data_IF_802804037607
#
_entry.id   IF_802804037607
#
_cell.length_a   1.000
_cell.length_b   1.000
_cell.length_c   1.000
_cell.angle_alpha   90.00
_cell.angle_beta   90.00
_cell.angle_gamma   90.00
#
_symmetry.space_group_name_H-M   'P 1'
#
loop_
_entity.id
_entity.type
_entity.pdbx_description
1 polymer ?
#
# COMPACT_ATOMS: atom_id res chain seq x y z
N UNK A 1 -67.42 -8.47 -10.05
CA UNK A 1 -67.14 -7.86 -11.37
C UNK A 1 -65.42 -6.59 -11.01
N UNK A 2 -64.72 -7.28 -11.53
CA UNK A 2 -63.21 -6.48 -12.17
C UNK A 2 -62.55 -5.26 -11.07
N UNK A 3 -61.12 -5.85 -10.96
CA UNK A 3 -60.52 -5.21 -11.14
C UNK A 3 -59.29 -5.50 -10.73
N UNK A 4 -58.77 -6.90 -10.82
CA UNK A 4 -57.08 -6.47 -11.92
C UNK A 4 -56.09 -5.66 -11.87
N UNK A 5 -54.76 -6.13 -11.00
CA UNK A 5 -53.91 -6.16 -11.37
C UNK A 5 -52.57 -4.86 -11.75
N UNK A 6 -51.74 -4.55 -10.58
CA UNK A 6 -50.60 -3.77 -10.97
C UNK A 6 -49.92 -4.18 -9.93
N UNK A 7 -49.29 -5.64 -9.46
CA UNK A 7 -47.74 -5.54 -8.72
C UNK A 7 -47.01 -6.01 -9.78
N UNK A 8 -46.51 -5.95 -10.41
CA UNK A 8 -45.43 -6.74 -10.65
C UNK A 8 -44.44 -5.93 -11.97
N UNK A 9 -43.31 -4.84 -11.35
CA UNK A 9 -42.27 -4.08 -12.04
C UNK A 9 -41.82 -3.50 -11.86
N UNK A 10 -41.49 -3.01 -10.15
CA UNK A 10 -40.48 -3.03 -9.76
C UNK A 10 -39.12 -3.21 -8.57
N UNK A 11 -38.79 -4.86 -9.24
CA UNK A 11 -38.11 -5.24 -8.54
C UNK A 11 -37.21 -5.94 -9.44
N UNK A 12 -36.99 -5.56 -10.43
CA UNK A 12 -35.69 -5.76 -11.32
C UNK A 12 -34.68 -4.64 -11.59
N UNK A 13 -34.84 -3.93 -11.19
CA UNK A 13 -34.01 -2.83 -11.97
C UNK A 13 -32.57 -2.55 -10.62
N UNK A 14 -32.63 -2.91 -9.31
CA UNK A 14 -31.91 -2.47 -8.48
C UNK A 14 -30.25 -3.79 -8.70
N UNK A 15 -30.26 -4.94 -9.40
CA UNK A 15 -29.44 -5.74 -9.52
C UNK A 15 -28.27 -5.44 -10.26
N UNK A 16 -27.98 -4.12 -11.36
CA UNK A 16 -27.22 -3.63 -11.68
C UNK A 16 -26.54 -2.43 -11.51
N UNK A 17 -26.20 -1.96 -10.61
CA UNK A 17 -25.53 -0.98 -10.16
C UNK A 17 -24.10 -0.75 -10.04
N UNK A 18 -23.48 -0.67 -11.30
CA UNK A 18 -21.72 -0.82 -11.00
C UNK A 18 -21.40 -0.37 -9.33
N UNK A 19 -20.64 -1.28 -8.73
CA UNK A 19 -19.82 -1.06 -7.38
C UNK A 19 -18.86 0.06 -7.86
N UNK A 20 -19.19 1.58 -7.81
CA UNK A 20 -18.33 2.52 -8.22
C UNK A 20 -16.55 1.86 -7.48
N UNK A 21 -16.19 1.47 -8.29
CA UNK A 21 -14.90 0.64 -7.76
C UNK A 21 -14.14 2.46 -7.71
N UNK A 22 -14.20 3.10 -6.02
CA UNK A 22 -13.35 3.78 -5.69
C UNK A 22 -12.32 2.21 -5.04
N UNK A 23 -11.52 1.61 -5.96
CA UNK A 23 -10.33 0.91 -5.95
C UNK A 23 -9.29 2.37 -6.59
N UNK A 24 -8.72 2.75 -4.98
CA UNK A 24 -7.31 3.55 -5.40
C UNK A 24 -6.90 2.25 -6.04
N UNK A 25 -6.31 2.07 -7.10
CA UNK A 25 -5.30 1.22 -7.58
C UNK A 25 -3.96 -0.11 -6.89
N UNK A 26 -4.46 -0.78 -7.22
CA UNK A 26 -3.60 -2.22 -6.24
C UNK A 26 -2.07 -1.39 -7.01
N UNK A 27 -1.05 -0.98 -6.14
CA UNK A 27 0.28 -0.95 -6.72
C UNK A 27 1.02 -2.11 -6.39
N UNK A 28 1.99 -2.37 -7.19
CA UNK A 28 3.12 -3.17 -7.22
C UNK A 28 3.73 -3.28 -6.20
N UNK A 29 4.39 -1.75 -5.77
CA UNK A 29 4.93 -1.48 -4.33
C UNK A 29 4.27 -1.00 -3.53
N UNK A 30 3.85 -1.10 -2.59
CA UNK A 30 3.15 -0.62 -1.50
C UNK A 30 3.78 0.00 -0.29
N UNK A 31 5.27 -0.28 -0.72
CA UNK A 31 6.35 0.54 0.13
C UNK A 31 6.78 1.85 -0.74
N UNK A 32 7.91 3.00 -0.43
CA UNK A 32 8.62 3.94 -1.05
C UNK A 32 10.03 2.97 -1.34
N UNK A 33 9.61 2.76 -2.60
CA UNK A 33 11.31 2.35 -3.24
C UNK A 33 12.55 2.99 -2.87
N UNK A 34 12.36 4.23 -3.24
CA UNK A 34 13.37 5.29 -2.81
C UNK A 34 14.17 5.21 -1.22
N UNK A 35 12.84 5.45 -0.66
CA UNK A 35 13.02 5.30 0.93
C UNK A 35 14.33 3.85 1.22
N UNK A 36 13.59 2.55 0.82
CA UNK A 36 14.20 1.43 0.92
C UNK A 36 15.57 1.25 0.49
N UNK A 37 15.61 1.64 -0.79
CA UNK A 37 17.14 1.70 -1.70
C UNK A 37 17.61 3.07 -0.61
N UNK A 38 17.40 3.92 0.14
CA UNK A 38 18.13 4.60 0.80
C UNK A 38 18.91 4.48 1.94
N UNK A 39 18.39 2.83 2.22
CA UNK A 39 18.83 2.28 3.64
C UNK A 39 20.24 1.36 3.19
N UNK A 40 21.27 1.79 3.93
CA UNK A 40 22.69 1.61 3.32
C UNK A 40 23.28 0.23 3.33
N UNK A 41 22.57 -0.56 4.45
CA UNK A 41 22.34 -2.23 4.56
C UNK A 41 21.80 -3.12 3.47
N UNK A 42 20.82 -2.04 2.40
CA UNK A 42 19.87 -2.54 1.04
C UNK A 42 21.25 -2.23 0.33
N UNK A 43 21.73 -1.73 0.32
CA UNK A 43 22.71 -0.73 -0.59
C UNK A 43 23.76 -1.15 -1.06
N UNK A 44 24.18 -2.25 0.04
CA UNK A 44 25.36 -2.99 0.25
C UNK A 44 25.21 -4.26 -0.80
N UNK A 45 23.91 -5.16 0.16
CA UNK A 45 23.54 -6.53 -0.38
C UNK A 45 23.36 -6.10 -1.90
N UNK A 46 22.67 -5.26 -2.04
CA UNK A 46 22.36 -5.08 -4.27
C UNK A 46 23.86 -4.91 -4.41
N UNK A 47 24.82 -4.31 -3.79
CA UNK A 47 26.52 -4.53 -4.64
C UNK A 47 26.30 -2.89 -5.34
N UNK A 48 25.29 -1.58 -4.74
CA UNK A 48 25.12 -0.38 -6.03
C UNK A 48 26.58 -0.25 -5.93
N UNK A 49 26.44 0.51 -7.05
CA UNK A 49 28.17 1.22 -7.21
C UNK A 49 27.54 2.94 -7.06
N UNK A 50 28.39 3.38 -6.98
CA UNK A 50 28.65 4.92 -7.02
C UNK A 50 27.51 5.77 -7.56
N UNK A 51 27.20 5.30 -8.55
CA UNK A 51 26.14 6.16 -9.96
C UNK A 51 25.12 5.51 -9.71
N UNK A 52 24.31 4.64 -9.21
CA UNK A 52 23.41 4.21 -9.03
C UNK A 52 23.16 5.23 -7.44
N UNK A 53 23.95 5.46 -6.37
CA UNK A 53 24.02 5.19 -5.25
C UNK A 53 23.27 7.19 -5.08
N UNK A 54 23.97 7.52 -6.19
CA UNK A 54 24.19 9.14 -6.18
C UNK A 54 22.71 9.33 -6.69
N UNK A 55 22.57 8.59 -8.09
CA UNK A 55 20.78 8.82 -8.31
C UNK A 55 19.87 8.21 -7.53
N UNK A 56 20.28 7.51 -6.44
CA UNK A 56 18.75 6.81 -5.78
C UNK A 56 18.94 7.96 -4.98
N UNK A 57 19.87 8.86 -3.98
CA UNK A 57 20.03 9.86 -3.09
C UNK A 57 19.01 11.11 -3.90
N UNK A 58 19.33 11.19 -5.22
CA UNK A 58 18.72 12.64 -5.53
C UNK A 58 17.10 11.91 -5.78
N UNK A 59 16.86 11.21 -6.40
CA UNK A 59 15.43 10.47 -6.38
C UNK A 59 14.61 10.63 -4.64
N UNK A 60 15.35 10.14 -3.59
CA UNK A 60 14.81 10.53 -2.81
C UNK A 60 14.55 11.32 -1.89
N UNK A 61 15.40 12.84 -2.50
CA UNK A 61 15.43 13.66 -1.50
C UNK A 61 14.23 14.63 -2.58
N UNK A 62 14.41 14.61 -3.81
CA UNK A 62 13.58 14.67 -4.75
C UNK A 62 11.24 14.34 -4.44
N UNK A 63 11.64 13.30 -4.07
CA UNK A 63 10.42 12.39 -3.27
C UNK A 63 9.97 12.90 -2.42
N UNK A 64 11.05 12.89 -0.98
CA UNK A 64 10.76 13.57 -0.22
C UNK A 64 9.91 15.07 -0.55
N UNK A 65 10.58 15.75 -0.88
CA UNK A 65 10.16 17.47 -1.16
C UNK A 65 9.15 17.54 -1.69
N UNK A 66 8.62 16.54 -2.81
CA UNK A 66 7.44 16.47 -3.45
C UNK A 66 6.24 16.14 -2.83
N UNK A 67 6.63 14.81 -1.62
CA UNK A 67 5.38 14.50 -0.85
C UNK A 67 5.20 15.74 0.66
N UNK A 68 6.60 16.14 0.88
CA UNK A 68 5.94 17.75 1.53
C UNK A 68 5.03 18.68 1.02
N UNK A 69 5.37 19.10 -0.17
CA UNK A 69 4.62 20.10 -0.83
C UNK A 69 3.05 19.95 -0.81
N UNK A 70 2.90 18.24 -1.23
CA UNK A 70 1.40 17.58 -1.30
C UNK A 70 0.39 17.64 0.13
N UNK A 71 1.52 17.28 1.39
CA UNK A 71 0.74 17.56 2.76
C UNK A 71 0.91 18.68 3.06
N UNK A 72 1.60 19.60 2.66
CA UNK A 72 2.03 21.00 2.88
C UNK A 72 0.62 21.60 2.91
N UNK A 73 -0.01 21.59 1.47
CA UNK A 73 -1.28 22.19 1.09
C UNK A 73 -2.30 21.90 2.91
N UNK A 74 -2.21 20.87 3.64
CA UNK A 74 -3.41 21.38 4.66
C UNK A 74 -5.06 21.01 4.12
N UNK A 75 -5.03 19.83 3.57
CA UNK A 75 -6.54 19.75 3.29
C UNK A 75 -7.20 19.75 3.81
N UNK A 76 -7.99 20.45 4.01
CA UNK A 76 -9.58 20.50 5.13
C UNK A 76 -10.80 19.71 4.90
N UNK A 77 -11.09 19.53 4.10
CA UNK A 77 -12.30 18.74 3.54
C UNK A 77 -11.90 17.22 3.36
N UNK A 78 -12.71 16.33 3.32
CA UNK A 78 -12.62 14.83 3.18
C UNK A 78 -12.40 15.00 1.67
N UNK A 79 -12.52 15.69 0.55
CA UNK A 79 -12.25 15.47 -0.90
C UNK A 79 -10.60 15.99 -0.99
N UNK A 80 -10.41 17.08 -0.07
CA UNK A 80 -9.13 17.10 -0.88
C UNK A 80 -8.08 16.12 0.05
N UNK A 81 -8.61 15.65 1.02
CA UNK A 81 -7.82 14.77 1.43
C UNK A 81 -7.60 13.70 0.50
N UNK A 82 -8.51 13.01 0.20
CA UNK A 82 -8.44 11.84 -1.19
C UNK A 82 -7.96 12.36 -2.06
N UNK A 83 -8.37 13.65 -2.72
CA UNK A 83 -7.54 14.05 -3.49
C UNK A 83 -5.94 14.18 -3.37
N UNK A 84 -5.34 14.30 -2.09
CA UNK A 84 -4.24 14.66 -1.55
C UNK A 84 -3.79 13.00 -1.76
N UNK A 85 -4.19 12.17 -1.11
CA UNK A 85 -4.03 10.64 -0.77
C UNK A 85 -3.82 10.00 -2.46
N UNK A 86 -4.61 10.37 -3.15
CA UNK A 86 -4.24 9.65 -4.67
C UNK A 86 -2.80 10.73 -5.26
N UNK A 87 -2.51 11.81 -4.64
CA UNK A 87 -1.42 12.82 -5.57
C UNK A 87 -0.33 11.93 -4.46
N UNK A 88 -0.56 11.35 -3.53
CA UNK A 88 0.80 10.58 -3.14
C UNK A 88 0.89 9.71 -3.56
N UNK A 89 0.04 8.50 -3.62
CA UNK A 89 0.08 6.87 -4.35
C UNK A 89 0.44 7.50 -5.51
N UNK A 90 0.02 8.39 -6.53
CA UNK A 90 0.71 8.27 -7.78
C UNK A 90 2.38 9.35 -7.93
N UNK A 91 2.18 9.61 -6.79
CA UNK A 91 4.10 10.27 -6.65
C UNK A 91 4.77 8.78 -6.12
N UNK A 92 4.17 8.39 -5.28
CA UNK A 92 5.25 6.88 -5.04
C UNK A 92 5.32 6.01 -6.41
N UNK A 93 4.05 5.55 -7.07
CA UNK A 93 4.24 5.17 -7.93
C UNK A 93 5.44 5.60 -9.05
N UNK A 94 5.28 6.64 -9.40
CA UNK A 94 5.76 7.45 -10.20
C UNK A 94 7.87 7.23 -9.82
N UNK A 95 7.75 7.67 -8.44
CA UNK A 95 9.27 7.84 -7.95
C UNK A 95 9.65 6.11 -8.17
N UNK A 96 9.12 4.74 -7.64
CA UNK A 96 9.50 3.37 -7.60
C UNK A 96 9.18 3.33 -8.48
N UNK A 97 8.82 3.52 -9.72
CA UNK A 97 9.50 3.14 -11.26
C UNK A 97 10.91 3.74 -11.34
N UNK A 98 10.89 5.12 -11.35
CA UNK A 98 12.29 5.74 -11.75
C UNK A 98 13.39 4.98 -10.51
N UNK A 99 12.92 4.71 -9.56
CA UNK A 99 13.90 3.80 -8.81
C UNK A 99 14.71 2.69 -8.77
N UNK A 100 13.51 2.15 -9.05
CA UNK A 100 13.79 0.37 -9.86
C UNK A 100 14.10 0.42 -11.21
N UNK A 101 14.41 1.58 -12.12
CA UNK A 101 14.81 1.70 -13.28
C UNK A 101 16.40 1.74 -13.13
N UNK A 102 16.97 2.43 -12.16
CA UNK A 102 18.63 2.27 -11.81
C UNK A 102 18.96 1.09 -11.70
N UNK A 103 18.26 0.21 -11.33
CA UNK A 103 18.75 -1.25 -10.84
C UNK A 103 18.76 -2.20 -12.36
N UNK A 104 19.69 -3.25 -12.51
CA UNK A 104 19.69 -4.35 -13.03
C UNK A 104 18.86 -5.25 -12.89
N UNK A 105 18.87 -6.07 -13.63
CA UNK A 105 17.53 -7.67 -13.56
C UNK A 105 18.21 -8.11 -12.28
N UNK A 106 19.08 -8.66 -11.90
CA UNK A 106 19.68 -8.95 -10.88
C UNK A 106 19.46 -8.69 -9.60
N UNK A 107 19.81 -7.24 -9.60
CA UNK A 107 19.18 -6.24 -8.55
C UNK A 107 18.13 -6.04 -8.51
N UNK A 108 17.10 -6.14 -9.36
CA UNK A 108 15.43 -5.74 -9.29
C UNK A 108 15.16 -7.29 -8.67
N UNK A 109 15.44 -8.41 -9.09
CA UNK A 109 15.29 -9.89 -8.64
C UNK A 109 15.61 -9.69 -6.93
N UNK A 110 16.89 -9.09 -6.24
CA UNK A 110 17.21 -9.01 -5.11
C UNK A 110 16.51 -8.15 -4.27
N UNK A 111 16.42 -7.26 -4.90
CA UNK A 111 15.51 -6.00 -4.28
C UNK A 111 14.11 -6.57 -3.86
N UNK A 112 13.10 -7.26 -5.09
CA UNK A 112 12.06 -7.92 -4.77
C UNK A 112 12.02 -8.52 -3.56
N UNK A 113 13.08 -9.74 -3.32
CA UNK A 113 13.17 -9.94 -2.03
C UNK A 113 13.40 -9.77 -0.53
N UNK A 114 14.42 -8.31 -0.77
CA UNK A 114 14.37 -7.50 0.45
C UNK A 114 13.25 -6.62 0.80
N UNK A 115 12.29 -6.15 -0.04
CA UNK A 115 11.10 -5.97 -0.06
C UNK A 115 9.97 -6.54 0.64
N UNK A 116 9.97 -7.91 0.07
CA UNK A 116 8.60 -8.84 0.84
C UNK A 116 9.31 -9.44 2.38
N UNK A 117 10.73 -9.22 3.04
CA UNK A 117 11.44 -9.51 3.76
C UNK A 117 11.01 -8.28 4.88
N UNK A 118 11.08 -6.97 4.47
CA UNK A 118 11.43 -6.15 5.29
C UNK A 118 9.72 -5.14 5.46
N UNK A 119 8.42 -5.47 4.60
CA UNK A 119 7.19 -5.33 4.27
C UNK A 119 6.39 -6.69 5.16
N UNK A 120 6.96 -7.68 5.17
CA UNK A 120 6.28 -9.13 5.75
C UNK A 120 4.91 -9.20 4.88
N UNK A 121 3.64 -9.05 5.61
CA UNK A 121 2.26 -9.20 5.75
C UNK A 121 1.46 -8.15 4.90
N UNK A 122 2.57 -7.12 4.74
CA UNK A 122 1.80 -6.13 4.09
C UNK A 122 1.94 -6.10 2.31
N UNK A 123 3.22 -6.89 2.22
CA UNK A 123 3.03 -7.30 0.15
C UNK A 123 2.11 -7.93 0.12
N UNK A 124 0.85 -8.53 0.91
CA UNK A 124 -0.69 -9.19 0.32
C UNK A 124 -0.93 -7.99 0.05
N UNK A 125 -0.74 -6.30 -0.12
CA UNK A 125 -1.24 -5.56 -1.06
C UNK A 125 -0.93 -5.33 -2.34
N UNK A 126 0.39 -6.22 -2.59
CA UNK A 126 0.91 -6.28 -4.09
C UNK A 126 0.07 -7.14 -5.23
N UNK A 127 -0.50 -6.75 -6.15
CA UNK A 127 -1.43 -7.33 -7.32
C UNK A 127 -0.26 -9.07 -7.66
N UNK A 128 1.39 -9.01 -8.02
CA UNK A 128 1.94 -10.61 -8.31
C UNK A 128 1.78 -11.18 -6.94
N UNK A 129 2.01 -10.48 -5.76
CA UNK A 129 1.81 -11.71 -4.62
C UNK A 129 0.84 -12.21 -4.37
N UNK A 130 -0.50 -11.37 -4.34
CA UNK A 130 -2.04 -12.11 -4.44
C UNK A 130 -2.32 -13.22 -5.32
N UNK A 131 -1.19 -12.76 -6.84
CA UNK A 131 -1.29 -13.88 -7.85
C UNK A 131 -0.43 -15.13 -7.74
N UNK A 132 0.81 -14.63 -6.94
CA UNK A 132 1.56 -16.28 -6.58
C UNK A 132 0.88 -16.99 -5.65
N UNK A 133 0.04 -16.76 -5.02
CA UNK A 133 -0.89 -17.20 -3.60
C UNK A 133 -2.06 -17.65 -3.78
N UNK A 134 -2.49 -16.97 -5.36
CA UNK A 134 -3.25 -17.79 -6.03
C UNK A 134 -4.96 -16.91 -4.95
N UNK A 135 -4.97 -15.95 -4.46
CA UNK A 135 -5.78 -15.35 -4.05
C UNK A 135 -6.95 -15.40 -4.39
N UNK A 136 -8.48 -15.75 -3.85
CA UNK A 136 -9.81 -15.91 -4.07
C UNK A 136 -10.35 -14.87 -3.92
N UNK A 137 -10.98 -14.66 -5.39
CA UNK A 137 -12.12 -13.01 -5.22
C UNK A 137 -12.40 -12.42 -3.79
N UNK A 138 -13.05 -13.67 -2.82
CA UNK A 138 -13.58 -13.48 -1.68
C UNK A 138 -11.93 -12.97 -0.49
N UNK A 139 -11.04 -13.20 -1.16
CA UNK A 139 -9.68 -12.83 -0.16
C UNK A 139 -9.39 -11.64 -0.53
N UNK A 140 -9.60 -11.31 -1.81
CA UNK A 140 -8.80 -10.00 -2.79
C UNK A 140 -9.83 -9.18 -1.69
N UNK A 141 -11.12 -9.18 -1.92
CA UNK A 141 -11.92 -8.18 -1.06
C UNK A 141 -12.01 -8.08 0.37
N UNK A 142 -11.54 -8.71 1.26
CA UNK A 142 -11.01 -8.85 2.52
C UNK A 142 -9.75 -8.03 2.60
N UNK A 143 -8.68 -8.16 1.89
CA UNK A 143 -7.29 -7.69 1.52
C UNK A 143 -7.93 -6.09 1.21
N UNK A 144 -8.71 -6.07 0.38
CA UNK A 144 -8.61 -3.93 0.22
C UNK A 144 -9.20 -3.73 1.49
N UNK A 145 -10.57 -3.94 2.01
CA UNK A 145 -11.55 -3.87 3.15
C UNK A 145 -10.25 -3.56 4.42
N UNK A 146 -9.21 -4.39 4.69
CA UNK A 146 -7.96 -4.23 5.42
C UNK A 146 -7.11 -3.13 5.20
N UNK A 147 -7.11 -2.58 4.08
CA UNK A 147 -6.07 -1.47 3.13
C UNK A 147 -6.87 -0.32 3.72
N UNK A 148 -8.67 -0.10 3.18
CA UNK A 148 -9.09 1.14 3.39
C UNK A 148 -9.25 1.44 4.61
N UNK A 149 -9.52 0.72 5.51
CA UNK A 149 -9.45 0.07 7.24
C UNK A 149 -8.05 1.24 7.49
N UNK A 150 -7.02 0.43 7.10
CA UNK A 150 -5.64 1.15 7.49
C UNK A 150 -5.20 2.79 7.56
N UNK A 151 -5.83 2.70 6.13
CA UNK A 151 -5.39 4.13 5.41
C UNK A 151 -6.53 5.31 5.91
N UNK A 152 -7.58 5.39 6.62
CA UNK A 152 -8.57 5.39 7.47
C UNK A 152 -8.01 5.95 9.10
N UNK A 153 -7.31 4.82 9.90
CA UNK A 153 -6.78 4.68 10.95
C UNK A 153 -5.41 6.22 10.48
N UNK A 154 -4.47 5.45 9.54
CA UNK A 154 -3.20 6.42 9.54
C UNK A 154 -3.40 8.03 9.68
N UNK A 155 -4.28 8.05 8.64
CA UNK A 155 -5.10 9.54 8.57
C UNK A 155 -5.81 10.19 9.66
N UNK A 156 -6.40 9.45 10.74
CA UNK A 156 -6.39 9.78 11.84
C UNK A 156 -5.04 10.25 13.06
N UNK A 157 -4.52 9.88 12.99
CA UNK A 157 -3.11 9.58 13.53
C UNK A 157 -2.40 10.78 13.13
N UNK A 158 -2.32 10.65 11.93
CA UNK A 158 -1.44 11.87 11.04
C UNK A 158 -2.49 13.25 11.21
N UNK A 159 -3.59 13.35 11.59
CA UNK A 159 -4.34 14.90 11.96
C UNK A 159 -4.26 14.67 13.49
N UNK A 160 -4.30 13.88 14.10
CA UNK A 160 -4.09 14.31 15.76
C UNK A 160 -2.68 14.61 16.05
N UNK A 161 -1.36 14.19 15.20
CA UNK A 161 -0.44 14.85 15.28
C UNK A 161 -0.34 16.34 14.65
N UNK A 162 -0.97 16.25 13.86
CA UNK A 162 -0.64 17.97 13.27
C UNK A 162 -1.62 18.72 13.29
N UNK A 163 -2.45 18.32 14.43
CA UNK A 163 -3.07 19.71 15.59
C UNK A 163 -2.49 19.25 16.72
N UNK A 164 -1.24 19.28 16.94
CA UNK A 164 -0.75 19.30 18.34
C UNK A 164 -1.31 17.90 19.05
N UNK A 165 -2.16 17.28 19.41
CA UNK A 165 -2.95 16.66 20.14
C UNK A 165 -1.79 15.59 20.68
N UNK A 166 -0.81 14.94 20.26
CA UNK A 166 -0.09 13.88 20.76
C UNK A 166 1.47 14.02 20.09
N UNK A 167 2.21 13.83 20.91
CA UNK A 167 3.67 13.98 20.64
C UNK A 167 4.15 13.05 19.27
N UNK A 168 5.64 13.55 18.55
CA UNK A 168 6.24 12.44 17.85
C UNK A 168 6.09 10.86 18.03
N UNK A 169 6.80 10.90 19.27
CA UNK A 169 6.70 9.77 19.56
C UNK A 169 5.57 8.58 19.26
N UNK A 170 4.73 9.33 20.11
CA UNK A 170 3.32 8.63 20.43
C UNK A 170 2.79 8.33 18.89
N UNK A 171 2.79 9.27 17.68
CA UNK A 171 2.58 8.79 16.46
C UNK A 171 3.43 7.66 16.18
N UNK A 172 4.63 7.33 16.13
CA UNK A 172 5.64 6.35 15.45
C UNK A 172 4.95 5.46 16.70
N UNK A 173 4.56 5.21 17.96
CA UNK A 173 3.75 4.38 18.08
C UNK A 173 2.47 3.42 17.51
N UNK A 174 1.83 4.67 17.99
CA UNK A 174 0.13 4.06 17.08
C UNK A 174 0.29 4.06 15.71
N UNK A 175 1.59 4.34 14.50
CA UNK A 175 1.87 3.79 13.50
C UNK A 175 2.26 2.58 13.62
N UNK A 176 3.28 1.90 14.60
CA UNK A 176 3.84 0.79 14.62
C UNK A 176 2.35 -0.25 14.99
N UNK A 177 1.86 0.19 16.11
CA UNK A 177 0.72 -1.04 16.52
C UNK A 177 -0.04 -1.03 15.60
N UNK A 178 -0.51 -0.24 14.46
CA UNK A 178 -1.24 -0.17 13.49
C UNK A 178 -0.65 -1.13 12.24
N UNK A 179 0.40 -0.77 12.00
CA UNK A 179 1.50 -1.58 11.23
C UNK A 179 0.81 -3.24 11.33
N UNK A 180 1.22 -3.94 13.23
CA UNK A 180 1.23 -4.93 13.49
C UNK A 180 -0.28 -5.23 12.93
N UNK A 181 -1.24 -4.44 13.97
CA UNK A 181 -2.75 -5.02 13.22
C UNK A 181 -3.08 -5.06 12.09
N UNK A 182 -2.79 -4.55 11.08
CA UNK A 182 -3.04 -5.06 9.67
C UNK A 182 -2.36 -5.95 9.12
N UNK A 183 -0.83 -6.58 9.54
CA UNK A 183 -0.16 -7.47 9.51
C UNK A 183 -0.95 -8.39 10.08
N UNK A 184 -1.24 -8.81 11.45
CA UNK A 184 -2.07 -9.91 11.58
C UNK A 184 -3.36 -10.15 11.02
N UNK A 185 -3.98 -9.39 10.88
CA UNK A 185 -5.56 -9.26 10.05
C UNK A 185 -5.30 -9.85 8.88
N UNK A 186 -4.30 -9.37 7.85
CA UNK A 186 -3.89 -9.93 6.57
C UNK A 186 -3.51 -11.66 6.67
N UNK A 187 -2.57 -11.99 7.26
CA UNK A 187 -2.39 -13.41 7.50
C UNK A 187 -3.48 -14.37 7.69
N UNK A 188 -4.28 -13.40 8.48
CA UNK A 188 -5.81 -14.72 9.03
C UNK A 188 -7.13 -14.48 7.91
N UNK A 189 -6.68 -13.98 6.67
CA UNK A 189 -7.46 -13.76 5.34
C UNK A 189 -6.58 -15.05 4.80
N UNK A 190 -5.57 -15.34 4.63
CA UNK A 190 -4.73 -16.65 3.68
C UNK A 190 -5.20 -17.84 4.71
N UNK A 191 -5.67 -19.25 4.04
CA UNK A 191 -5.67 -20.62 4.01
C UNK A 191 -4.56 -20.80 4.71
N UNK A 192 -4.38 -22.10 5.28
CA UNK A 192 -2.75 -22.75 5.80
C UNK A 192 -2.02 -23.39 5.33
N UNK A 193 -2.39 -23.21 3.76
CA UNK A 193 -1.32 -23.78 2.36
C UNK A 193 -1.01 -22.84 1.98
N UNK A 194 -1.62 -21.59 1.79
CA UNK A 194 -1.00 -20.22 1.47
C UNK A 194 -0.55 -19.50 2.81
N UNK A 195 -0.56 -19.66 3.86
CA UNK A 195 0.38 -18.95 4.75
C UNK A 195 1.36 -19.88 4.47
N UNK A 196 1.64 -21.11 4.64
CA UNK A 196 3.29 -21.83 4.22
C UNK A 196 4.10 -20.88 2.80
N UNK A 197 3.21 -21.24 2.01
CA UNK A 197 3.74 -20.46 0.62
C UNK A 197 4.19 -19.22 1.31
N UNK A 198 3.32 -18.07 1.73
CA UNK A 198 3.97 -16.98 1.90
C UNK A 198 5.01 -16.97 2.75
N UNK A 199 4.72 -17.45 3.54
CA UNK A 199 6.42 -17.50 4.75
C UNK A 199 7.65 -17.89 3.53
N UNK A 200 7.54 -18.78 3.05
CA UNK A 200 8.79 -19.03 1.82
C UNK A 200 8.89 -17.79 1.43
N UNK A 201 8.25 -17.11 0.84
CA UNK A 201 8.19 -15.98 0.38
C UNK A 201 9.00 -14.32 1.10
N UNK A 202 8.81 -14.32 2.65
CA UNK A 202 8.96 -13.50 3.30
C UNK A 202 10.41 -13.85 4.00
N UNK A 203 10.51 -15.46 3.91
CA UNK A 203 12.03 -15.88 5.22
C UNK A 203 12.63 -14.87 4.79
N UNK A 204 13.73 -14.36 5.66
CA UNK A 204 14.96 -13.81 5.72
C UNK A 204 16.08 -15.28 5.05
N UNK A 205 16.52 -15.01 3.76
CA UNK A 205 17.90 -15.77 3.56
C UNK A 205 19.14 -15.24 4.22
N UNK A 206 19.55 -16.19 4.85
CA UNK A 206 20.90 -15.88 5.53
C UNK A 206 21.93 -15.46 4.60
#
# INVERSE_FOLDING_TARGET
MKTRSLILLAALALWFMPQAKAVTAAVEHPGSVPILLGVEKVRDELKLNSLQRAVLDSLRSEYKNAARQIVATNPATPAERLEAEKKLLALNDRYNERALSTLNSSQRTKFLKIERQVLGALVLYTPSVQKELALTPKQLQAVEKIRLSGLAAVGKINRKFEAGKIGYQERLDLLRARKLASSEALLKVLTPVQNAEFAKLTAKQG
#
